data_IF_402940831535
#
_entry.id   IF_402940831535
#
_cell.length_a   1.000
_cell.length_b   1.000
_cell.length_c   1.000
_cell.angle_alpha   90.00
_cell.angle_beta   90.00
_cell.angle_gamma   90.00
#
_symmetry.space_group_name_H-M   'P 1'
#
loop_
_entity.id
_entity.type
_entity.pdbx_description
1 polymer ?
#
# COMPACT_ATOMS: atom_id res chain seq x y z
N UNK A 1 0.69 0.24 -19.17
CA UNK A 1 0.51 -0.04 -17.75
C UNK A 1 -1.02 -0.30 -17.12
N UNK A 2 -1.25 -0.90 -16.74
CA UNK A 2 -2.93 -1.40 -15.99
C UNK A 2 -3.02 -0.23 -15.35
N UNK A 3 -4.29 0.19 -15.02
CA UNK A 3 -4.68 1.49 -14.17
C UNK A 3 -4.14 0.71 -12.92
N UNK A 4 -4.65 -0.02 -12.52
CA UNK A 4 -4.37 -1.25 -11.16
C UNK A 4 -3.00 -1.28 -10.73
N UNK A 5 -2.34 -1.42 -11.68
CA UNK A 5 -0.89 -1.71 -11.43
C UNK A 5 -0.18 -0.34 -11.23
N UNK A 6 -0.42 0.71 -11.83
CA UNK A 6 -0.58 1.76 -12.12
C UNK A 6 -0.77 2.46 -10.71
N UNK A 7 -1.66 2.41 -9.94
CA UNK A 7 -2.30 2.79 -8.38
C UNK A 7 -1.56 2.13 -7.45
N UNK A 8 -1.10 0.96 -7.73
CA UNK A 8 -0.39 -0.13 -6.75
C UNK A 8 1.15 0.94 -6.72
N UNK A 9 1.80 1.26 -8.16
CA UNK A 9 3.23 1.76 -7.77
C UNK A 9 3.30 3.20 -6.89
N UNK A 10 1.87 3.90 -7.72
CA UNK A 10 1.69 5.16 -7.07
C UNK A 10 1.29 5.77 -5.67
N UNK A 11 0.65 4.69 -5.03
CA UNK A 11 0.43 4.51 -3.81
C UNK A 11 1.81 4.46 -2.68
N UNK A 12 2.35 3.34 -2.92
CA UNK A 12 3.76 2.91 -2.49
C UNK A 12 4.94 4.20 -2.66
N UNK A 13 4.77 4.35 -3.71
CA UNK A 13 5.38 6.43 -3.71
C UNK A 13 5.29 7.03 -2.98
N UNK A 14 4.35 7.14 -2.94
CA UNK A 14 3.64 8.23 -1.55
C UNK A 14 3.60 7.88 -0.72
N UNK A 15 3.93 6.49 -0.20
CA UNK A 15 3.91 5.74 1.44
C UNK A 15 5.43 6.51 1.27
N UNK A 16 6.50 5.71 0.11
CA UNK A 16 7.11 5.66 0.41
C UNK A 16 7.92 7.50 1.01
N UNK A 17 7.75 8.76 0.45
CA UNK A 17 7.84 9.93 0.25
C UNK A 17 7.72 10.06 1.75
N UNK A 18 6.24 9.98 2.47
CA UNK A 18 5.78 9.97 3.85
C UNK A 18 6.63 9.19 4.95
N UNK A 19 7.18 8.32 4.63
CA UNK A 19 7.46 7.43 5.72
C UNK A 19 9.34 7.91 6.25
N UNK A 20 9.47 8.50 4.82
CA UNK A 20 11.40 8.53 4.56
C UNK A 20 11.33 10.06 4.78
N UNK A 21 10.66 10.94 4.33
CA UNK A 21 10.94 12.85 4.20
C UNK A 21 9.66 13.33 4.95
N UNK A 22 8.96 12.53 5.72
CA UNK A 22 7.67 13.07 5.73
C UNK A 22 6.67 14.33 4.45
N UNK A 23 7.49 13.76 3.27
CA UNK A 23 6.66 14.66 1.93
C UNK A 23 5.31 14.05 1.52
N UNK A 24 4.58 15.01 1.38
CA UNK A 24 3.34 14.92 1.01
C UNK A 24 2.02 15.38 1.79
N UNK A 25 0.72 14.11 1.91
CA UNK A 25 -0.49 14.79 3.31
C UNK A 25 -0.78 13.67 3.53
N UNK A 26 -1.08 13.80 4.46
CA UNK A 26 -1.52 11.96 5.17
C UNK A 26 -3.14 12.21 4.61
N UNK A 27 -4.10 13.24 4.15
CA UNK A 27 -5.12 13.27 4.02
C UNK A 27 -5.02 12.78 2.25
N UNK A 28 -4.01 12.79 1.87
CA UNK A 28 -4.17 12.42 0.55
C UNK A 28 -3.57 11.28 0.08
N UNK A 29 -3.04 10.45 1.28
CA UNK A 29 -2.94 9.25 1.56
C UNK A 29 -4.10 8.37 1.60
N UNK A 30 -4.80 8.96 3.08
CA UNK A 30 -6.16 8.27 3.55
C UNK A 30 -7.67 8.41 2.33
N UNK A 31 -7.01 9.47 1.46
CA UNK A 31 -7.88 9.53 0.13
C UNK A 31 -7.85 8.31 -0.69
N UNK A 32 -7.09 7.60 -0.66
CA UNK A 32 -7.05 6.33 -1.59
C UNK A 32 -7.58 5.21 -1.04
N UNK A 33 -8.01 5.25 0.56
CA UNK A 33 -8.39 3.95 1.12
C UNK A 33 -10.05 4.13 1.30
N UNK A 34 -10.72 3.16 1.16
CA UNK A 34 -12.18 3.15 1.51
C UNK A 34 -12.42 3.43 2.71
N UNK A 35 -13.50 4.35 3.07
CA UNK A 35 -14.10 3.87 4.64
C UNK A 35 -14.30 2.80 5.06
N UNK A 36 -14.92 1.50 4.05
CA UNK A 36 -14.85 0.78 5.01
C UNK A 36 -13.65 -0.54 4.89
N UNK A 37 -12.11 0.21 4.31
CA UNK A 37 -10.95 -0.30 3.98
C UNK A 37 -10.42 -1.23 5.50
N UNK A 38 -9.96 -2.31 4.86
CA UNK A 38 -9.52 -3.41 5.99
C UNK A 38 -7.88 -4.09 5.49
N UNK A 39 -7.28 -4.14 6.50
CA UNK A 39 -5.78 -4.95 5.77
C UNK A 39 -5.72 -6.22 7.17
N UNK A 40 -4.31 -6.54 6.73
CA UNK A 40 -4.08 -7.73 7.59
C UNK A 40 -1.94 -7.55 6.77
N UNK A 41 -1.33 -7.01 7.58
CA UNK A 41 0.36 -6.93 7.59
C UNK A 41 0.87 -8.36 7.58
N UNK A 42 1.46 -8.14 7.55
CA UNK A 42 2.79 -9.84 7.56
C UNK A 42 2.86 -9.57 9.25
N UNK A 43 2.40 -8.91 10.52
CA UNK A 43 2.17 -9.23 11.50
C UNK A 43 0.73 -9.97 12.30
N UNK A 44 -0.02 -10.56 11.06
CA UNK A 44 -1.44 -10.97 11.08
C UNK A 44 -2.45 -10.04 11.85
N UNK A 45 -2.05 -9.03 12.26
CA UNK A 45 -3.12 -8.18 13.62
C UNK A 45 -4.14 -7.47 12.33
N UNK A 46 -5.53 -7.54 12.26
CA UNK A 46 -6.84 -6.74 11.42
C UNK A 46 -6.21 -5.62 11.94
N UNK A 47 -6.41 -4.72 10.95
CA UNK A 47 -6.61 -2.89 10.80
C UNK A 47 -7.54 -2.90 9.74
N UNK A 48 -8.37 -2.17 10.53
CA UNK A 48 -9.08 -1.18 9.70
C UNK A 48 -8.98 0.29 9.28
N UNK A 49 -9.80 0.86 8.72
CA UNK A 49 -9.38 2.63 7.83
C UNK A 49 -8.94 3.43 9.08
N UNK A 50 -9.35 3.14 9.91
CA UNK A 50 -9.26 3.89 11.71
C UNK A 50 -7.71 3.44 12.22
N UNK A 51 -7.45 2.56 11.88
CA UNK A 51 -5.89 2.09 12.43
C UNK A 51 -4.92 2.58 11.47
N UNK A 52 -5.11 2.56 10.36
CA UNK A 52 -4.25 2.99 8.88
C UNK A 52 -4.54 4.13 8.89
N UNK A 53 -5.46 5.23 9.44
CA UNK A 53 -4.98 6.49 9.25
C UNK A 53 -4.02 6.43 10.35
N UNK A 54 -4.46 5.82 11.81
CA UNK A 54 -3.31 6.44 13.10
C UNK A 54 -2.03 6.22 12.89
N UNK A 55 -1.85 4.72 12.07
CA UNK A 55 -0.60 4.72 11.72
C UNK A 55 0.00 5.82 10.90
N UNK A 56 -0.59 6.30 9.51
CA UNK A 56 -0.13 6.97 8.57
C UNK A 56 0.32 8.66 9.61
N UNK A 57 -0.83 9.05 10.56
CA UNK A 57 -0.53 10.12 10.87
C UNK A 57 0.55 10.19 12.38
N UNK A 58 1.07 8.60 12.70
CA UNK A 58 2.19 8.55 13.67
C UNK A 58 3.24 8.12 12.96
N UNK A 59 3.52 8.09 11.66
CA UNK A 59 4.62 7.35 10.81
C UNK A 59 5.23 8.14 10.17
N UNK A 60 4.61 9.52 10.11
CA UNK A 60 5.84 10.78 9.02
C UNK A 60 7.38 10.82 9.67
N UNK A 61 8.03 10.85 8.46
CA UNK A 61 8.71 10.76 8.33
C UNK A 61 9.99 9.79 9.43
N UNK A 62 9.16 8.42 10.05
CA UNK A 62 9.31 8.20 11.10
C UNK A 62 10.50 6.84 10.67
N UNK A 63 10.82 6.72 9.11
CA UNK A 63 11.73 5.73 8.60
C UNK A 63 12.98 6.41 7.24
N UNK A 64 13.61 7.45 8.46
CA UNK A 64 14.43 8.03 7.30
C UNK A 64 15.16 6.98 6.18
N UNK A 65 15.63 7.09 4.79
CA UNK A 65 16.39 6.45 4.22
C UNK A 65 15.32 5.04 3.52
N UNK A 66 14.23 5.16 3.56
CA UNK A 66 13.22 4.12 3.16
C UNK A 66 13.47 4.10 1.81
N UNK A 67 13.29 2.88 1.21
CA UNK A 67 13.11 2.39 -0.20
C UNK A 67 11.76 1.45 -0.51
N UNK A 68 11.28 1.84 -0.98
CA UNK A 68 10.20 0.65 -1.39
C UNK A 68 10.13 0.26 -3.00
N UNK A 69 10.31 -0.48 -3.20
CA UNK A 69 10.29 -1.14 -4.65
C UNK A 69 8.91 -2.11 -4.53
N UNK A 70 8.25 -1.39 -5.82
CA UNK A 70 7.26 -2.69 -6.66
C UNK A 70 7.57 -2.95 -7.22
N UNK A 71 7.63 -4.53 -7.21
CA UNK A 71 8.00 -5.95 -8.88
C UNK A 71 6.55 -6.77 -8.79
N UNK A 72 6.90 -7.83 -9.39
CA UNK A 72 6.04 -8.84 -9.92
C UNK A 72 4.67 -8.40 -10.10
N UNK A 73 3.87 -7.44 -10.08
CA UNK A 73 3.13 -7.09 -9.54
C UNK A 73 2.06 -7.34 -11.30
N UNK A 74 0.68 -8.54 -10.86
CA UNK A 74 -0.10 -8.95 -11.88
C UNK A 74 -1.28 -9.02 -11.55
N UNK A 75 -2.71 -8.39 -12.68
CA UNK A 75 -3.78 -8.89 -12.41
C UNK A 75 -4.30 -9.96 -12.30
N UNK A 76 -4.91 -10.34 -11.39
CA UNK A 76 -5.57 -11.33 -10.77
C UNK A 76 -7.09 -11.66 -11.05
N UNK A 77 -7.84 -10.73 -11.27
CA UNK A 77 -9.13 -10.38 -11.69
C UNK A 77 -9.44 -8.91 -11.63
N UNK A 78 -10.20 -9.03 -12.95
CA UNK A 78 -10.86 -7.88 -13.32
C UNK A 78 -12.20 -7.70 -13.68
N UNK A 79 -12.83 -6.87 -13.08
CA UNK A 79 -14.65 -6.57 -13.15
C UNK A 79 -14.88 -5.72 -13.63
N UNK A 80 -16.29 -5.34 -13.97
CA UNK A 80 -16.79 -3.82 -14.56
C UNK A 80 -16.47 -2.91 -12.94
N UNK A 81 -16.45 -2.85 -11.87
CA UNK A 81 -15.89 -1.89 -11.11
C UNK A 81 -15.04 -1.98 -10.43
N UNK A 82 -13.60 -2.98 -10.43
CA UNK A 82 -12.92 -3.58 -9.61
C UNK A 82 -11.46 -4.84 -10.00
N UNK A 83 -10.59 -4.88 -9.09
CA UNK A 83 -9.46 -5.49 -9.58
C UNK A 83 -9.18 -6.17 -8.16
N UNK A 84 -8.43 -7.43 -8.23
CA UNK A 84 -7.67 -7.99 -7.36
C UNK A 84 -6.16 -8.01 -8.16
N UNK A 85 -5.46 -7.53 -7.17
CA UNK A 85 -3.83 -7.35 -8.07
C UNK A 85 -2.62 -8.20 -6.96
N UNK A 86 -2.39 -9.07 -7.29
CA UNK A 86 -0.92 -9.25 -6.38
C UNK A 86 0.38 -8.94 -6.61
N UNK A 87 1.27 -8.11 -5.90
CA UNK A 87 3.04 -7.74 -6.17
C UNK A 87 3.27 -8.10 -4.97
N UNK A 88 4.74 -7.89 -5.83
CA UNK A 88 5.77 -7.99 -4.54
C UNK A 88 6.03 -6.65 -4.08
N UNK A 89 6.41 -6.55 -2.73
CA UNK A 89 6.88 -4.96 -2.08
C UNK A 89 8.59 -5.77 -1.51
N UNK A 90 9.36 -4.83 -1.72
CA UNK A 90 10.75 -4.83 -1.29
C UNK A 90 11.16 -3.94 -0.47
N UNK A 91 11.17 -3.56 0.97
CA UNK A 91 11.23 -2.58 1.99
C UNK A 91 13.22 -2.86 2.26
N UNK A 92 14.10 -1.83 1.73
CA UNK A 92 15.41 -1.28 1.83
C UNK A 92 15.65 -0.35 3.00
N UNK A 93 16.14 -0.23 4.20
CA UNK A 93 16.77 0.55 5.22
C UNK A 93 17.82 0.41 5.30
N UNK A 94 18.54 1.77 5.67
CA UNK A 94 19.80 2.22 5.71
C UNK A 94 20.52 1.00 7.23
N UNK A 95 21.39 0.36 6.92
CA UNK A 95 21.75 -0.72 7.73
C UNK A 95 20.90 -1.81 8.18
N UNK A 96 20.12 -2.20 7.71
CA UNK A 96 18.97 -3.20 8.24
C UNK A 96 18.72 -4.02 6.64
N UNK A 97 18.71 -5.48 7.21
CA UNK A 97 18.70 -6.34 5.94
C UNK A 97 17.01 -6.20 5.19
N UNK A 98 17.33 -6.28 3.94
CA UNK A 98 16.44 -5.68 2.91
C UNK A 98 15.12 -6.82 3.38
N UNK A 99 13.95 -6.64 3.42
CA UNK A 99 12.52 -7.08 3.73
C UNK A 99 11.51 -7.16 2.49
N UNK A 100 11.04 -8.15 2.57
CA UNK A 100 10.54 -8.28 1.12
C UNK A 100 8.77 -9.49 1.46
N UNK A 101 8.21 -8.79 0.87
CA UNK A 101 6.57 -9.21 1.28
C UNK A 101 5.48 -9.81 0.03
N UNK A 102 4.88 -10.79 0.10
CA UNK A 102 3.77 -10.89 -1.34
C UNK A 102 2.56 -9.84 -0.61
N UNK A 103 1.83 -9.00 -1.64
CA UNK A 103 0.91 -8.08 -1.29
C UNK A 103 -0.55 -9.02 -2.59
N UNK A 104 -1.34 -8.94 -1.89
CA UNK A 104 -2.93 -9.00 -3.01
C UNK A 104 -3.74 -7.83 -2.32
N UNK A 105 -3.86 -7.10 -3.05
CA UNK A 105 -4.83 -6.08 -2.64
C UNK A 105 -6.18 -6.22 -3.63
N UNK A 106 -7.39 -5.87 -2.95
CA UNK A 106 -8.29 -5.52 -3.64
C UNK A 106 -8.91 -3.80 -3.64
N UNK A 107 -9.22 -3.47 -5.12
CA UNK A 107 -9.85 -2.22 -5.64
C UNK A 107 -10.97 -2.27 -5.58
N UNK A 108 -11.90 -1.08 -5.30
CA UNK A 108 -13.03 -0.84 -6.38
C UNK A 108 -12.65 0.44 -7.17
N UNK A 109 -13.29 0.75 -8.34
CA UNK A 109 -13.15 1.14 -9.42
C UNK A 109 -14.38 2.49 -9.01
N UNK A 110 -14.30 3.48 -8.51
CA UNK A 110 -15.65 4.82 -8.26
C UNK A 110 -15.51 5.81 -8.87
N UNK A 111 -16.41 6.53 -9.46
CA UNK A 111 -16.28 7.55 -10.15
C UNK A 111 -14.93 7.63 -10.96
N UNK A 112 -14.14 6.77 -11.50
CA UNK A 112 -13.49 6.67 -12.34
C UNK A 112 -11.89 6.30 -11.61
N UNK A 113 -11.90 7.02 -10.55
CA UNK A 113 -10.97 6.87 -9.20
C UNK A 113 -11.01 5.18 -8.64
N UNK A 114 -9.65 4.80 -8.29
CA UNK A 114 -9.20 3.56 -7.92
C UNK A 114 -9.33 3.68 -6.03
N UNK A 115 -10.00 3.11 -5.89
CA UNK A 115 -9.81 2.55 -3.98
C UNK A 115 -9.70 1.85 -3.49
N UNK A 116 -8.69 1.64 -2.56
CA UNK A 116 -8.39 0.16 -2.05
C UNK A 116 -9.19 -0.01 -1.20
N UNK A 117 -9.91 -1.48 -1.43
CA UNK A 117 -10.83 -1.59 -0.40
C UNK A 117 -10.33 -2.68 0.74
N UNK A 118 -9.42 -3.72 -0.06
CA UNK A 118 -8.77 -4.76 1.04
C UNK A 118 -7.38 -4.83 0.91
N UNK A 119 -6.35 -5.36 2.07
CA UNK A 119 -4.90 -5.80 1.40
C UNK A 119 -4.92 -6.54 2.38
N UNK A 120 -3.60 -7.68 1.56
CA UNK A 120 -3.65 -8.59 3.06
C UNK A 120 -2.10 -8.75 2.13
N UNK A 121 -0.60 -8.69 3.58
CA UNK A 121 0.74 -9.06 3.30
C UNK A 121 1.26 -10.36 3.83
N UNK A 122 2.08 -10.91 3.16
CA UNK A 122 2.56 -12.37 3.61
C UNK A 122 4.19 -11.91 3.94
N UNK A 123 5.00 -11.91 4.32
CA UNK A 123 6.50 -12.00 4.82
C UNK A 123 6.97 -13.24 3.44
N UNK A 124 7.85 -12.89 3.00
CA UNK A 124 8.89 -13.87 2.19
C UNK A 124 10.41 -14.05 3.33
N UNK A 125 10.47 -15.97 3.15
CA UNK A 125 11.17 -15.36 4.31
C UNK A 125 12.66 -16.05 3.70
#
# INVERSE_FOLDING_TARGET
MNRYIAEVIAAHVAIENWLNQGEGSVDALMRRFSPDFTMIPINGMRMDHQAVSAFFHGARASRPGLKIVVDSAAILAEWHDGAAVSYREIHALPGKAETARWSTVLFRLQEEKIIWRHLHETAIA
#
